data_IF_186945052152
#
_entry.id   IF_186945052152
#
_cell.length_a   1.000
_cell.length_b   1.000
_cell.length_c   1.000
_cell.angle_alpha   90.00
_cell.angle_beta   90.00
_cell.angle_gamma   90.00
#
_symmetry.space_group_name_H-M   'P 1'
#
loop_
_entity.id
_entity.type
_entity.pdbx_description
1 polymer ?
#
# COMPACT_ATOMS: atom_id res chain seq x y z
N UNK A 1 38.80 -3.19 22.21
CA UNK A 1 39.93 -2.79 21.00
C UNK A 1 39.22 -3.18 20.11
N UNK A 2 38.86 -1.82 19.16
CA UNK A 2 37.90 -1.58 18.22
C UNK A 2 39.04 -1.76 16.38
N UNK A 3 39.92 -1.91 16.68
CA UNK A 3 40.97 -2.25 15.72
C UNK A 3 40.43 -2.95 14.65
N UNK A 4 40.42 -2.64 13.90
CA UNK A 4 40.61 -3.72 12.33
C UNK A 4 42.46 -4.70 12.38
N UNK A 5 41.52 -5.85 11.65
CA UNK A 5 42.83 -6.76 11.45
C UNK A 5 44.06 -6.51 10.23
N UNK A 6 45.13 -7.41 10.27
CA UNK A 6 45.87 -6.85 9.35
C UNK A 6 45.48 -7.14 7.79
N UNK A 7 45.03 -8.34 7.45
CA UNK A 7 44.26 -8.28 6.56
C UNK A 7 43.10 -7.10 5.76
N UNK A 8 42.26 -6.66 6.84
CA UNK A 8 41.30 -5.47 6.40
C UNK A 8 41.97 -4.20 6.26
N UNK A 9 43.34 -3.84 6.96
CA UNK A 9 44.06 -2.67 6.77
C UNK A 9 45.07 -3.15 5.23
N UNK A 10 45.24 -4.03 4.50
CA UNK A 10 45.92 -4.72 3.86
C UNK A 10 45.07 -3.79 2.34
N UNK A 11 44.12 -4.12 2.19
CA UNK A 11 42.52 -3.88 1.66
C UNK A 11 42.03 -2.43 1.77
N UNK A 12 42.36 -1.92 2.60
CA UNK A 12 41.33 -0.77 2.75
C UNK A 12 41.66 0.46 1.98
N UNK A 13 40.81 0.96 1.31
CA UNK A 13 40.44 1.97 -0.07
C UNK A 13 39.00 2.69 0.11
N UNK A 14 39.19 4.38 0.01
CA UNK A 14 38.27 4.74 -0.43
C UNK A 14 37.43 4.47 -1.69
N UNK A 15 35.83 4.63 -0.94
CA UNK A 15 35.20 3.93 -1.91
C UNK A 15 34.77 5.15 -2.53
N UNK A 16 35.68 5.39 -3.91
CA UNK A 16 34.60 6.37 -5.05
C UNK A 16 32.82 6.07 -5.52
N UNK A 17 32.21 6.86 -5.39
CA UNK A 17 31.27 7.51 -5.59
C UNK A 17 29.99 7.65 -4.82
N UNK A 18 28.57 7.23 -4.61
CA UNK A 18 27.27 7.46 -3.92
C UNK A 18 27.44 6.30 -3.09
N UNK A 19 27.34 6.48 -1.78
CA UNK A 19 27.75 5.40 -0.72
C UNK A 19 27.01 4.53 -0.15
N UNK A 20 26.29 3.29 -0.69
CA UNK A 20 25.29 2.96 -0.67
C UNK A 20 24.06 3.43 -1.18
N UNK A 21 23.78 3.62 -2.70
CA UNK A 21 22.31 4.49 -3.14
C UNK A 21 21.38 3.78 -2.78
N UNK A 22 20.28 4.76 -2.67
CA UNK A 22 18.82 4.10 -2.37
C UNK A 22 18.08 3.90 -3.77
N UNK A 23 18.15 2.81 -4.11
CA UNK A 23 17.74 2.00 -5.44
C UNK A 23 16.06 1.95 -4.80
N UNK A 24 15.30 2.09 -6.36
CA UNK A 24 13.82 1.67 -5.75
C UNK A 24 13.94 0.28 -6.88
N UNK A 25 13.77 -0.29 -6.00
CA UNK A 25 14.07 -2.10 -6.41
C UNK A 25 12.32 -2.42 -6.51
N UNK A 26 12.12 -3.27 -7.54
CA UNK A 26 10.65 -3.26 -7.98
C UNK A 26 10.49 -5.29 -7.50
N UNK A 27 9.53 -5.37 -6.54
CA UNK A 27 9.40 -6.78 -6.23
C UNK A 27 9.14 -7.68 -7.41
N UNK A 28 10.05 -8.73 -7.43
CA UNK A 28 9.79 -9.84 -8.66
C UNK A 28 7.80 -10.08 -8.31
N UNK A 29 6.98 -10.51 -9.42
CA UNK A 29 5.99 -11.14 -9.38
C UNK A 29 6.15 -12.39 -9.71
N UNK A 30 5.10 -13.06 -8.61
CA UNK A 30 4.94 -14.86 -9.10
C UNK A 30 4.04 -14.96 -10.11
N UNK A 31 4.14 -15.82 -10.94
CA UNK A 31 3.09 -16.09 -11.98
C UNK A 31 1.97 -17.31 -10.99
N UNK A 32 1.03 -16.39 -10.61
CA UNK A 32 -0.12 -17.52 -9.96
C UNK A 32 -0.76 -17.76 -11.12
N UNK A 33 -1.53 -19.07 -11.05
CA UNK A 33 -2.60 -19.40 -11.66
C UNK A 33 -4.29 -18.28 -11.30
N UNK A 34 -5.09 -17.83 -12.45
CA UNK A 34 -6.11 -17.32 -12.36
C UNK A 34 -7.26 -17.86 -11.16
N UNK A 35 -7.89 -17.62 -10.25
CA UNK A 35 -8.49 -18.35 -9.09
C UNK A 35 -10.19 -17.80 -9.82
N UNK A 36 -11.07 -18.74 -9.55
CA UNK A 36 -12.65 -18.15 -9.59
C UNK A 36 -12.87 -17.22 -9.04
N UNK A 37 -12.12 -17.06 -7.80
CA UNK A 37 -12.83 -15.33 -7.00
C UNK A 37 -12.47 -14.61 -7.80
N UNK A 38 -11.15 -14.80 -8.44
CA UNK A 38 -10.34 -13.52 -9.29
C UNK A 38 -11.11 -13.10 -10.60
N UNK A 39 -11.66 -14.03 -10.93
CA UNK A 39 -12.63 -13.94 -12.70
C UNK A 39 -13.93 -13.66 -11.90
N UNK A 40 -14.55 -13.65 -10.64
CA UNK A 40 -16.40 -13.41 -9.86
C UNK A 40 -15.90 -12.02 -9.89
N UNK A 41 -15.01 -11.56 -8.74
CA UNK A 41 -14.18 -10.27 -8.81
C UNK A 41 -14.82 -8.97 -9.73
N UNK A 42 -15.96 -8.18 -10.11
CA UNK A 42 -16.40 -7.20 -10.63
C UNK A 42 -15.77 -6.25 -10.13
N UNK A 43 -14.03 -5.67 -10.68
CA UNK A 43 -13.01 -4.81 -9.84
C UNK A 43 -13.60 -3.33 -10.78
N UNK A 44 -14.33 -2.89 -11.74
CA UNK A 44 -14.67 -2.02 -12.26
C UNK A 44 -16.01 -1.26 -11.38
N UNK A 45 -16.99 -2.26 -10.89
CA UNK A 45 -18.12 -2.01 -10.29
C UNK A 45 -17.21 -1.98 -9.17
N UNK A 46 -16.76 -2.53 -8.08
CA UNK A 46 -16.24 -2.35 -6.90
C UNK A 46 -15.41 -0.66 -6.60
N UNK A 47 -14.60 -0.30 -7.98
CA UNK A 47 -13.92 1.40 -7.66
C UNK A 47 -15.72 1.95 -7.79
N UNK A 48 -16.34 1.88 -8.44
CA UNK A 48 -17.03 2.57 -8.96
C UNK A 48 -18.46 2.96 -7.28
N UNK A 49 -18.56 1.66 -6.95
CA UNK A 49 -19.20 1.84 -5.31
C UNK A 49 -18.39 2.41 -4.57
N UNK A 50 -17.28 2.02 -4.11
CA UNK A 50 -16.37 2.66 -3.43
C UNK A 50 -16.40 4.36 -3.60
N UNK A 51 -16.34 4.75 -4.43
CA UNK A 51 -16.52 6.03 -5.05
C UNK A 51 -17.83 6.44 -4.60
N UNK A 52 -18.86 6.00 -4.78
CA UNK A 52 -20.31 6.32 -4.29
C UNK A 52 -19.96 6.29 -3.03
N UNK A 53 -19.67 5.72 -2.19
CA UNK A 53 -19.64 5.14 -1.01
C UNK A 53 -19.54 6.67 -0.55
N UNK A 54 -18.21 6.91 -0.38
CA UNK A 54 -17.49 7.98 -0.23
C UNK A 54 -18.10 9.46 -0.47
N UNK A 55 -18.66 9.54 -1.62
CA UNK A 55 -19.82 10.32 -2.26
C UNK A 55 -20.49 10.86 -0.81
N UNK A 56 -21.77 9.86 -0.76
CA UNK A 56 -22.85 9.81 -0.47
C UNK A 56 -22.65 9.69 1.43
N UNK A 57 -21.81 9.21 1.86
CA UNK A 57 -21.56 9.11 3.24
C UNK A 57 -22.15 10.15 4.31
N UNK A 58 -22.31 11.22 3.85
CA UNK A 58 -22.22 12.64 4.31
C UNK A 58 -24.34 12.68 4.19
N UNK A 59 -24.60 12.48 3.35
CA UNK A 59 -26.05 12.46 2.61
C UNK A 59 -26.99 11.54 3.52
N UNK A 60 -25.95 9.91 3.31
CA UNK A 60 -27.10 9.18 4.45
C UNK A 60 -26.73 8.99 5.71
N UNK A 61 -25.94 9.87 6.31
CA UNK A 61 -25.61 10.46 7.88
C UNK A 61 -26.78 10.97 8.06
N UNK A 62 -26.93 12.26 7.00
CA UNK A 62 -28.02 13.28 7.67
C UNK A 62 -29.16 12.63 7.45
N UNK A 63 -29.88 11.42 6.21
CA UNK A 63 -30.69 11.28 6.06
C UNK A 63 -31.41 10.11 7.40
N UNK A 64 -30.10 9.26 7.39
CA UNK A 64 -30.18 8.45 9.30
C UNK A 64 -30.48 9.20 10.60
N UNK A 65 -29.81 10.53 10.55
CA UNK A 65 -30.28 11.48 11.49
C UNK A 65 -31.13 12.15 11.46
N UNK A 66 -32.28 12.02 10.28
CA UNK A 66 -33.10 12.63 10.57
C UNK A 66 -34.44 11.87 10.87
N UNK A 67 -34.33 10.41 10.13
CA UNK A 67 -35.05 9.28 10.15
C UNK A 67 -35.25 9.11 11.82
N UNK A 68 -34.29 8.90 12.77
CA UNK A 68 -34.08 8.82 13.81
C UNK A 68 -34.91 9.78 14.54
N UNK A 69 -35.21 11.60 14.23
CA UNK A 69 -35.85 12.27 14.28
C UNK A 69 -37.23 12.14 14.41
N UNK A 70 -37.39 11.48 13.35
CA UNK A 70 -38.79 10.94 12.72
C UNK A 70 -39.45 10.16 13.49
N UNK A 71 -38.81 9.20 14.05
CA UNK A 71 -39.20 8.04 14.81
C UNK A 71 -39.31 7.90 16.27
N UNK A 72 -39.00 8.76 16.97
CA UNK A 72 -38.91 9.68 18.08
C UNK A 72 -40.14 10.57 18.55
N UNK A 73 -40.92 11.24 17.63
CA UNK A 73 -41.75 12.02 17.48
C UNK A 73 -43.08 11.59 17.48
#
# INVERSE_FOLDING_TARGET
AGDSTAEELATATQSQGEYMPIEREKPGVEFLKVTDEMKSFRAYNKIRLERMNKRHAGARLKKAAEAEKEDKK
#
